data_IF_253705200146
#
_entry.id   IF_253705200146
#
_cell.length_a   1.000
_cell.length_b   1.000
_cell.length_c   1.000
_cell.angle_alpha   90.00
_cell.angle_beta   90.00
_cell.angle_gamma   90.00
#
_symmetry.space_group_name_H-M   'P 1'
#
loop_
_entity.id
_entity.type
_entity.pdbx_description
1 polymer ?
#
# COMPACT_ATOMS: atom_id res chain seq x y z
N UNK A 1 19.19 43.62 72.11
CA UNK A 1 18.73 43.03 73.80
C UNK A 1 19.14 41.92 73.64
N UNK A 2 19.76 41.00 73.52
CA UNK A 2 20.30 40.48 74.92
C UNK A 2 18.99 39.17 75.53
N UNK A 3 19.73 37.88 75.71
CA UNK A 3 20.72 37.36 75.65
C UNK A 3 20.64 35.42 75.17
N UNK A 4 21.25 35.27 75.20
CA UNK A 4 22.08 33.40 74.77
C UNK A 4 21.57 32.67 76.56
N UNK A 5 21.23 31.83 76.16
CA UNK A 5 22.70 30.64 77.51
C UNK A 5 21.71 29.31 77.52
N UNK A 6 22.20 27.97 77.87
CA UNK A 6 24.03 27.89 77.91
C UNK A 6 24.01 26.18 77.21
N UNK A 7 25.39 26.18 76.61
CA UNK A 7 25.90 25.23 76.49
C UNK A 7 25.82 24.13 77.40
N UNK A 8 26.39 22.61 77.43
CA UNK A 8 27.32 21.96 78.00
C UNK A 8 27.48 21.24 77.52
N UNK A 9 29.10 20.57 77.12
CA UNK A 9 29.72 19.65 76.93
C UNK A 9 30.09 18.35 77.61
N UNK A 10 30.64 17.39 77.52
CA UNK A 10 31.42 16.51 77.96
C UNK A 10 31.94 15.30 76.92
N UNK A 11 33.20 14.86 76.60
CA UNK A 11 34.15 14.30 75.95
C UNK A 11 35.32 13.27 76.71
N UNK A 12 35.46 12.65 76.05
CA UNK A 12 36.73 11.81 75.82
C UNK A 12 36.27 10.25 77.19
N UNK A 13 37.46 9.53 77.14
CA UNK A 13 38.69 9.15 75.99
C UNK A 13 38.79 7.83 75.00
N UNK A 14 39.01 7.49 73.70
CA UNK A 14 40.43 7.12 73.23
C UNK A 14 40.58 6.19 73.36
N UNK A 15 40.91 4.63 72.92
CA UNK A 15 41.23 4.53 71.61
C UNK A 15 42.00 3.09 71.35
N UNK A 16 41.62 2.85 69.76
CA UNK A 16 42.62 1.43 69.29
C UNK A 16 41.85 1.09 67.79
N UNK A 17 42.51 1.65 66.90
CA UNK A 17 43.71 1.46 66.26
C UNK A 17 43.55 0.19 65.17
N UNK A 18 43.37 0.51 63.63
CA UNK A 18 44.36 -0.12 62.54
C UNK A 18 44.42 0.62 61.26
N UNK A 19 45.37 0.78 61.01
CA UNK A 19 46.14 1.79 59.83
C UNK A 19 46.24 0.26 58.52
N UNK A 20 45.57 0.88 57.07
CA UNK A 20 46.35 1.54 56.33
C UNK A 20 47.22 0.67 55.70
N UNK A 21 47.67 0.60 54.01
CA UNK A 21 47.98 1.45 53.04
C UNK A 21 47.82 0.25 51.41
N UNK A 22 47.86 0.62 50.93
CA UNK A 22 48.43 1.42 49.82
C UNK A 22 48.33 1.40 48.31
N UNK A 23 48.18 2.85 47.14
CA UNK A 23 47.74 2.97 46.12
C UNK A 23 48.45 2.75 44.93
N UNK A 24 48.10 2.82 43.50
CA UNK A 24 48.71 2.65 42.73
C UNK A 24 47.54 2.76 41.40
N UNK A 25 48.15 3.73 40.28
CA UNK A 25 47.47 3.92 39.08
C UNK A 25 46.99 3.42 37.91
N UNK A 26 45.94 3.47 37.10
CA UNK A 26 45.91 3.25 36.08
C UNK A 26 45.23 3.51 34.96
N UNK A 27 45.72 3.73 34.08
CA UNK A 27 45.63 4.46 32.53
C UNK A 27 44.84 3.69 31.70
N UNK A 28 44.18 4.79 30.63
CA UNK A 28 43.77 4.62 29.07
C UNK A 28 44.24 3.52 28.81
N UNK A 29 42.84 2.69 28.30
CA UNK A 29 43.55 1.11 27.71
C UNK A 29 42.03 1.45 26.40
N UNK A 30 42.37 1.40 25.01
CA UNK A 30 41.59 1.32 23.74
C UNK A 30 41.42 -0.34 23.65
N UNK A 31 39.90 -0.08 23.04
CA UNK A 31 39.75 -1.78 23.24
C UNK A 31 39.75 -1.96 21.99
N UNK A 32 41.19 -2.95 21.66
CA UNK A 32 41.82 -3.43 20.28
C UNK A 32 40.45 -4.46 19.72
N UNK A 33 40.43 -4.16 18.43
CA UNK A 33 39.47 -5.12 17.66
C UNK A 33 40.19 -6.53 17.25
N UNK A 34 41.63 -6.80 17.86
CA UNK A 34 42.47 -7.96 17.30
C UNK A 34 42.15 -8.77 18.41
N UNK A 35 41.33 -8.48 19.35
CA UNK A 35 40.80 -9.25 20.05
C UNK A 35 40.01 -10.41 19.88
N UNK A 36 38.32 -9.76 19.51
CA UNK A 36 37.35 -10.01 19.20
C UNK A 36 37.92 -11.16 17.61
N UNK A 37 38.30 -10.85 16.72
CA UNK A 37 38.68 -11.34 15.75
C UNK A 37 39.52 -13.04 15.89
N UNK A 38 40.46 -13.09 17.27
CA UNK A 38 40.99 -14.04 17.47
C UNK A 38 40.27 -15.08 18.48
N UNK A 39 39.15 -14.52 19.07
CA UNK A 39 37.62 -15.41 18.78
C UNK A 39 36.70 -16.21 18.75
N UNK A 40 37.04 -15.33 16.63
CA UNK A 40 36.24 -16.19 15.65
C UNK A 40 36.87 -17.13 15.03
N UNK A 41 38.27 -17.55 15.59
CA UNK A 41 39.20 -18.51 14.49
C UNK A 41 39.22 -19.52 15.21
N UNK A 42 38.23 -20.10 16.52
CA UNK A 42 38.91 -21.23 17.37
C UNK A 42 37.97 -21.70 17.64
N UNK A 43 36.70 -21.37 16.56
CA UNK A 43 35.53 -22.13 16.15
C UNK A 43 35.53 -23.09 14.97
N UNK A 44 36.24 -24.90 15.72
CA UNK A 44 36.52 -25.70 14.93
C UNK A 44 34.90 -26.43 14.23
N UNK A 45 35.23 -25.70 13.13
CA UNK A 45 33.98 -25.83 11.77
C UNK A 45 34.01 -27.21 11.50
N UNK A 46 32.89 -28.19 12.05
CA UNK A 46 33.07 -29.44 11.81
C UNK A 46 32.97 -29.82 10.36
N UNK A 47 33.63 -30.97 9.56
CA UNK A 47 34.34 -31.25 7.87
C UNK A 47 32.98 -31.27 6.97
N UNK A 48 31.62 -31.14 7.09
CA UNK A 48 30.58 -31.38 6.31
C UNK A 48 30.55 -29.73 6.60
N UNK A 49 30.63 -28.80 6.83
CA UNK A 49 30.19 -27.20 7.03
C UNK A 49 30.76 -26.82 5.22
N UNK A 50 32.16 -27.38 4.55
CA UNK A 50 32.51 -27.16 3.67
C UNK A 50 31.82 -27.40 2.57
N UNK A 51 30.87 -28.89 2.69
CA UNK A 51 30.78 -29.46 1.58
C UNK A 51 28.90 -28.84 1.79
N UNK A 52 28.71 -28.13 2.61
CA UNK A 52 27.02 -27.65 2.65
C UNK A 52 27.50 -26.44 1.87
N UNK A 53 28.62 -25.38 2.34
CA UNK A 53 28.25 -24.82 1.28
C UNK A 53 29.02 -24.36 0.20
N UNK A 54 29.46 -25.63 -0.43
CA UNK A 54 29.68 -26.12 -2.12
C UNK A 54 28.36 -26.20 -2.62
N UNK A 55 27.52 -27.59 -1.96
CA UNK A 55 26.18 -27.71 -2.47
C UNK A 55 25.39 -26.26 -2.26
N UNK A 56 25.23 -25.30 -1.34
CA UNK A 56 24.54 -24.02 -1.48
C UNK A 56 24.56 -23.04 -2.72
N UNK A 57 25.98 -23.17 -2.95
CA UNK A 57 26.54 -22.34 -4.12
C UNK A 57 26.55 -23.12 -5.03
N UNK A 58 26.50 -24.34 -5.66
CA UNK A 58 26.47 -24.83 -6.71
C UNK A 58 24.72 -24.71 -6.69
N UNK A 59 23.45 -24.80 -5.64
CA UNK A 59 22.16 -24.82 -5.90
C UNK A 59 22.12 -23.30 -6.56
N UNK A 60 22.49 -22.23 -6.19
CA UNK A 60 22.57 -20.89 -6.11
C UNK A 60 23.28 -20.73 -7.75
N UNK A 61 24.06 -21.11 -8.37
CA UNK A 61 24.45 -20.75 -9.33
C UNK A 61 23.43 -21.95 -10.21
N UNK A 62 23.58 -23.15 -10.50
CA UNK A 62 22.16 -23.71 -11.14
C UNK A 62 20.53 -22.97 -10.83
N UNK A 63 20.28 -22.42 -10.02
CA UNK A 63 18.97 -21.59 -9.94
C UNK A 63 19.51 -20.35 -10.77
N UNK A 64 20.52 -19.70 -10.42
CA UNK A 64 20.76 -18.44 -11.40
C UNK A 64 20.89 -19.22 -13.13
N UNK A 65 21.84 -20.15 -13.43
CA UNK A 65 21.47 -20.61 -14.73
C UNK A 65 20.44 -20.88 -15.26
N UNK A 66 19.39 -21.71 -14.46
CA UNK A 66 18.29 -21.96 -15.14
C UNK A 66 17.10 -20.58 -14.92
N UNK A 67 17.36 -19.34 -14.24
CA UNK A 67 16.98 -18.23 -14.34
C UNK A 67 17.31 -17.39 -15.69
N UNK A 68 19.13 -17.31 -16.13
CA UNK A 68 18.66 -17.04 -17.48
C UNK A 68 18.46 -18.02 -18.45
N UNK A 69 18.62 -19.06 -18.54
CA UNK A 69 18.18 -19.74 -19.47
C UNK A 69 16.60 -19.55 -19.93
N UNK A 70 15.55 -19.54 -18.63
CA UNK A 70 14.38 -19.42 -19.06
C UNK A 70 14.50 -17.48 -19.34
N UNK A 71 14.95 -16.66 -19.39
CA UNK A 71 15.06 -15.40 -20.05
C UNK A 71 15.65 -15.27 -21.31
N UNK A 72 16.71 -16.25 -21.63
CA UNK A 72 17.07 -16.47 -23.30
C UNK A 72 15.95 -16.80 -23.91
N UNK A 73 15.79 -18.45 -23.42
CA UNK A 73 14.31 -19.12 -24.28
C UNK A 73 13.06 -17.96 -24.54
N UNK A 74 12.47 -17.01 -23.27
CA UNK A 74 11.35 -16.08 -23.55
C UNK A 74 11.80 -15.08 -24.47
N UNK A 75 13.19 -14.86 -24.98
CA UNK A 75 13.54 -13.91 -25.61
C UNK A 75 13.78 -13.83 -27.04
N UNK A 76 13.91 -15.47 -27.61
CA UNK A 76 13.56 -16.06 -28.45
C UNK A 76 12.10 -16.34 -28.97
N UNK A 77 11.31 -16.21 -28.41
CA UNK A 77 9.68 -16.32 -28.51
C UNK A 77 9.27 -15.41 -29.12
N UNK A 78 9.73 -14.19 -28.43
CA UNK A 78 9.23 -12.68 -28.95
C UNK A 78 9.86 -12.00 -29.82
N UNK A 79 11.04 -12.67 -30.39
CA UNK A 79 11.54 -12.28 -32.06
C UNK A 79 10.56 -12.47 -33.11
N UNK A 80 10.32 -13.82 -32.55
CA UNK A 80 9.48 -14.87 -33.31
C UNK A 80 7.37 -13.84 -33.95
N UNK A 81 7.52 -13.09 -32.69
CA UNK A 81 6.21 -12.55 -32.38
C UNK A 81 6.38 -10.91 -33.21
N UNK A 82 7.33 -10.86 -33.14
CA UNK A 82 7.83 -9.48 -33.83
C UNK A 82 7.72 -9.80 -35.64
N UNK A 83 8.21 -10.54 -35.75
CA UNK A 83 8.41 -11.00 -37.44
C UNK A 83 7.27 -10.96 -38.16
N UNK A 84 6.16 -11.46 -37.28
CA UNK A 84 4.44 -11.80 -37.92
C UNK A 84 3.75 -10.60 -38.01
N UNK A 85 4.17 -9.85 -37.46
CA UNK A 85 3.61 -8.38 -37.57
C UNK A 85 4.06 -7.44 -38.46
N UNK A 86 5.40 -7.29 -38.67
CA UNK A 86 5.82 -6.82 -39.85
C UNK A 86 5.16 -6.67 -41.14
N UNK A 87 4.28 -8.10 -41.76
CA UNK A 87 4.22 -8.63 -42.80
C UNK A 87 2.44 -7.94 -43.56
N UNK A 88 1.82 -7.79 -42.50
CA UNK A 88 0.41 -7.21 -42.68
C UNK A 88 -0.04 -5.57 -43.07
N UNK A 89 1.09 -4.87 -43.39
CA UNK A 89 1.09 -3.57 -43.67
C UNK A 89 1.61 -2.83 -44.46
N UNK A 90 1.50 -3.76 -46.16
CA UNK A 90 1.49 -3.08 -47.69
C UNK A 90 0.58 -3.70 -48.30
N UNK A 91 -0.18 -3.04 -48.43
CA UNK A 91 -1.22 -2.68 -49.86
C UNK A 91 -2.79 -2.50 -49.35
N UNK A 92 -3.14 -1.33 -49.46
CA UNK A 92 -4.28 -0.62 -49.70
C UNK A 92 -4.37 1.09 -50.23
N UNK A 93 -3.84 1.30 -51.69
CA UNK A 93 -3.87 2.84 -51.91
C UNK A 93 -4.47 2.51 -53.25
N UNK A 94 -5.24 3.08 -53.84
CA UNK A 94 -5.16 3.50 -54.93
C UNK A 94 -6.75 3.24 -56.31
N UNK A 95 -7.64 4.13 -56.04
CA UNK A 95 -8.40 4.60 -57.56
C UNK A 95 -7.99 3.81 -58.17
N UNK A 96 -8.91 2.87 -59.18
CA UNK A 96 -9.83 4.03 -60.35
C UNK A 96 -11.42 3.42 -60.70
N UNK A 97 -11.88 4.23 -61.59
CA UNK A 97 -13.15 4.06 -62.27
C UNK A 97 -13.40 3.18 -63.34
N UNK A 98 -15.01 2.95 -63.63
CA UNK A 98 -15.15 2.73 -64.67
C UNK A 98 -16.50 1.39 -64.84
N UNK A 99 -17.60 1.13 -64.68
CA UNK A 99 -18.51 1.79 -65.57
C UNK A 99 -20.01 0.60 -65.81
N UNK A 100 -21.29 1.67 -65.81
CA UNK A 100 -22.55 0.83 -66.19
C UNK A 100 -23.04 0.03 -65.29
N UNK A 101 -24.61 0.10 -65.14
CA UNK A 101 -25.53 1.31 -65.38
C UNK A 101 -27.13 1.34 -65.08
N UNK A 102 -28.01 1.65 -65.02
CA UNK A 102 -29.16 1.29 -65.61
C UNK A 102 -30.27 1.56 -63.94
N UNK A 103 -31.20 2.63 -63.80
CA UNK A 103 -32.56 2.87 -64.23
C UNK A 103 -33.38 2.07 -62.91
N UNK A 104 -33.99 3.35 -62.03
CA UNK A 104 -35.34 3.57 -62.06
C UNK A 104 -35.24 4.50 -60.26
N UNK A 105 -35.95 5.73 -60.42
CA UNK A 105 -36.48 6.37 -59.48
C UNK A 105 -38.49 6.07 -59.63
N UNK A 106 -39.02 6.84 -58.95
CA UNK A 106 -39.16 7.74 -57.32
C UNK A 106 -40.17 7.36 -56.35
N UNK A 107 -40.02 8.38 -55.33
CA UNK A 107 -41.31 8.37 -54.02
C UNK A 107 -41.23 7.56 -53.43
N UNK A 108 -41.75 8.13 -52.09
CA UNK A 108 -42.28 9.72 -51.52
C UNK A 108 -42.09 9.71 -49.70
N UNK A 109 -41.82 10.28 -49.41
CA UNK A 109 -42.52 11.51 -48.32
C UNK A 109 -42.00 11.13 -47.11
N UNK A 110 -41.61 12.64 -46.67
CA UNK A 110 -41.31 12.78 -44.69
C UNK A 110 -42.42 12.64 -44.08
N UNK A 111 -42.23 12.15 -42.84
CA UNK A 111 -42.78 12.48 -41.85
C UNK A 111 -41.84 12.40 -40.82
N UNK A 112 -42.20 14.13 -40.12
CA UNK A 112 -41.35 14.92 -38.88
C UNK A 112 -42.55 13.84 -37.86
N UNK A 113 -42.05 13.77 -37.09
CA UNK A 113 -42.45 13.66 -35.24
C UNK A 113 -41.45 13.74 -34.28
N UNK A 114 -41.31 14.92 -33.56
CA UNK A 114 -41.12 15.16 -32.48
C UNK A 114 -41.36 14.35 -31.47
N UNK A 115 -40.68 13.57 -30.78
CA UNK A 115 -41.17 13.00 -29.36
C UNK A 115 -39.91 13.03 -28.09
N UNK A 116 -39.91 14.44 -27.65
CA UNK A 116 -39.28 13.88 -25.89
C UNK A 116 -38.55 13.22 -25.61
N UNK A 117 -37.35 13.69 -25.58
CA UNK A 117 -36.28 12.78 -24.24
C UNK A 117 -37.01 12.78 -23.46
N UNK A 118 -37.06 11.55 -22.83
CA UNK A 118 -36.87 11.03 -21.54
C UNK A 118 -35.62 10.18 -21.63
N UNK A 119 -34.57 10.66 -20.56
CA UNK A 119 -33.37 10.31 -20.13
C UNK A 119 -33.57 8.81 -19.01
N UNK A 120 -33.68 7.87 -19.45
CA UNK A 120 -33.52 6.40 -18.75
C UNK A 120 -33.24 5.63 -19.68
N UNK A 121 -31.70 5.99 -20.07
CA UNK A 121 -30.48 5.01 -20.12
C UNK A 121 -30.49 3.60 -19.56
N UNK A 122 -31.23 3.04 -19.50
CA UNK A 122 -30.95 1.28 -18.92
C UNK A 122 -29.69 1.16 -18.96
N UNK A 123 -29.34 1.61 -17.72
CA UNK A 123 -27.89 0.75 -17.40
C UNK A 123 -28.29 -0.28 -17.47
N UNK A 124 -27.55 -1.63 -18.12
CA UNK A 124 -27.19 -2.78 -18.08
C UNK A 124 -26.58 -3.25 -16.64
N UNK A 125 -27.35 -3.92 -15.69
CA UNK A 125 -26.54 -4.05 -14.37
C UNK A 125 -25.52 -5.05 -14.67
N UNK A 126 -24.58 -4.85 -15.03
CA UNK A 126 -23.20 -6.13 -15.26
C UNK A 126 -23.70 -6.88 -13.69
N UNK A 127 -24.31 -8.02 -14.62
CA UNK A 127 -24.87 -9.44 -13.65
C UNK A 127 -22.69 -9.77 -13.23
N UNK A 128 -22.73 -9.85 -11.99
CA UNK A 128 -21.63 -10.13 -11.40
C UNK A 128 -21.55 -11.70 -10.95
N UNK A 129 -22.32 -12.10 -11.12
CA UNK A 129 -22.44 -13.86 -10.65
C UNK A 129 -23.23 -13.75 -9.26
N UNK A 130 -23.24 -15.26 -8.27
CA UNK A 130 -23.77 -15.67 -7.40
C UNK A 130 -23.20 -16.41 -6.33
N UNK A 131 -23.18 -16.32 -5.16
CA UNK A 131 -22.41 -16.97 -4.37
C UNK A 131 -23.13 -18.01 -3.24
N UNK A 132 -22.99 -19.43 -3.53
CA UNK A 132 -23.83 -19.84 -2.17
C UNK A 132 -22.73 -20.28 -1.44
N UNK A 133 -23.40 -19.92 0.13
CA UNK A 133 -22.58 -20.61 1.04
C UNK A 133 -23.85 -21.03 2.30
N UNK A 134 -23.45 -21.48 3.59
CA UNK A 134 -24.02 -21.83 4.46
C UNK A 134 -23.65 -20.55 5.95
N UNK A 135 -23.90 -20.25 6.57
CA UNK A 135 -23.93 -19.84 8.21
C UNK A 135 -24.77 -20.62 9.26
N UNK A 136 -23.96 -20.52 9.87
CA UNK A 136 -24.61 -21.78 11.31
C UNK A 136 -23.71 -21.12 12.57
N UNK A 137 -24.53 -21.40 13.93
CA UNK A 137 -23.53 -20.75 14.85
C UNK A 137 -23.99 -21.83 15.99
N UNK A 138 -22.35 -22.24 16.24
CA UNK A 138 -22.67 -22.48 17.93
C UNK A 138 -22.61 -21.95 18.83
N UNK A 139 -23.66 -22.28 19.92
CA UNK A 139 -23.50 -21.58 20.75
C UNK A 139 -23.02 -22.30 21.72
N UNK A 140 -22.53 -23.59 21.86
CA UNK A 140 -21.70 -24.55 22.93
C UNK A 140 -20.06 -23.68 22.71
N UNK A 141 -18.95 -23.62 21.69
CA UNK A 141 -18.55 -23.03 21.15
C UNK A 141 -18.11 -21.39 21.25
N UNK A 142 -19.35 -20.69 21.23
CA UNK A 142 -19.09 -19.37 20.47
C UNK A 142 -18.45 -18.75 19.38
N UNK A 143 -18.76 -19.77 18.75
CA UNK A 143 -18.07 -19.96 17.18
C UNK A 143 -19.52 -19.49 15.99
N UNK A 144 -18.95 -18.98 15.73
CA UNK A 144 -19.51 -18.65 13.78
C UNK A 144 -18.72 -19.87 12.86
N UNK A 145 -19.66 -20.34 11.76
CA UNK A 145 -19.37 -21.28 10.78
C UNK A 145 -20.00 -20.98 9.85
N UNK A 146 -19.36 -20.55 8.51
CA UNK A 146 -18.73 -19.97 7.36
C UNK A 146 -18.80 -21.21 6.11
N UNK A 147 -19.82 -21.81 5.66
CA UNK A 147 -19.54 -22.45 4.55
C UNK A 147 -19.75 -22.00 3.29
N UNK A 148 -18.44 -21.84 2.46
CA UNK A 148 -18.60 -21.57 1.07
C UNK A 148 -18.24 -22.41 0.31
N UNK A 149 -19.70 -22.72 -0.48
CA UNK A 149 -19.94 -23.93 -1.24
C UNK A 149 -19.64 -23.67 -2.70
N UNK A 150 -20.11 -22.77 -3.33
CA UNK A 150 -19.87 -22.52 -4.67
C UNK A 150 -20.43 -21.35 -5.01
N UNK A 151 -19.67 -20.72 -6.62
CA UNK A 151 -20.20 -19.72 -7.05
C UNK A 151 -20.39 -20.49 -8.81
N UNK A 152 -21.90 -19.60 -8.97
CA UNK A 152 -22.02 -19.79 -10.35
C UNK A 152 -22.06 -17.98 -11.24
N UNK A 153 -22.28 -18.08 -12.58
CA UNK A 153 -22.14 -17.10 -13.39
C UNK A 153 -21.81 -16.07 -13.04
N UNK A 154 -19.73 -16.35 -12.59
CA UNK A 154 -18.88 -15.26 -12.63
C UNK A 154 -18.24 -14.93 -14.05
N UNK A 155 -18.15 -13.58 -14.06
CA UNK A 155 -17.45 -12.41 -15.23
C UNK A 155 -16.52 -13.59 -15.42
N UNK A 156 -15.89 -13.28 -16.78
CA UNK A 156 -14.68 -13.56 -16.91
C UNK A 156 -13.31 -12.04 -17.11
N UNK A 157 -12.89 -12.27 -16.22
CA UNK A 157 -11.94 -11.11 -16.08
C UNK A 157 -10.55 -11.44 -16.80
N UNK A 158 -10.11 -12.76 -17.15
CA UNK A 158 -8.39 -12.81 -17.56
C UNK A 158 -8.99 -12.74 -19.31
N UNK A 159 -8.26 -12.04 -20.01
CA UNK A 159 -7.55 -12.24 -21.19
C UNK A 159 -8.27 -13.62 -22.20
N UNK A 160 -8.41 -14.34 -21.78
CA UNK A 160 -8.47 -15.87 -21.90
C UNK A 160 -10.05 -16.55 -22.19
N UNK A 161 -11.19 -15.17 -21.71
CA UNK A 161 -12.60 -15.17 -21.13
C UNK A 161 -12.24 -16.66 -20.42
N UNK A 162 -11.69 -16.54 -19.35
CA UNK A 162 -11.89 -17.24 -17.62
C UNK A 162 -11.92 -16.50 -16.38
N UNK A 163 -11.89 -16.76 -15.41
CA UNK A 163 -11.41 -16.09 -14.21
C UNK A 163 -11.13 -17.36 -13.24
N UNK A 164 -9.70 -17.10 -12.27
CA UNK A 164 -9.04 -17.67 -11.65
C UNK A 164 -9.67 -17.40 -10.03
N UNK A 165 -11.27 -17.42 -9.93
CA UNK A 165 -11.37 -17.39 -8.79
C UNK A 165 -11.11 -18.24 -7.03
N UNK A 166 -11.04 -17.10 -6.53
CA UNK A 166 -10.73 -17.03 -5.09
C UNK A 166 -11.94 -16.10 -3.78
N UNK A 167 -12.49 -16.86 -2.58
CA UNK A 167 -12.89 -16.00 -2.08
C UNK A 167 -12.53 -15.16 -0.71
N UNK A 168 -12.24 -14.18 -0.44
CA UNK A 168 -11.82 -13.59 0.90
C UNK A 168 -13.19 -12.81 1.76
N UNK A 169 -13.30 -13.53 2.80
CA UNK A 169 -13.64 -13.83 4.15
C UNK A 169 -13.80 -12.70 5.34
N UNK A 170 -14.20 -11.86 5.64
CA UNK A 170 -13.92 -11.27 7.11
C UNK A 170 -15.18 -10.48 7.44
N UNK A 171 -15.42 -10.20 9.17
CA UNK A 171 -16.38 -9.86 10.36
C UNK A 171 -16.22 -8.46 10.13
N UNK A 172 -17.22 -7.50 9.48
CA UNK A 172 -16.95 -6.14 9.89
C UNK A 172 -17.34 -6.17 11.64
N UNK A 173 -16.70 -4.80 12.60
CA UNK A 173 -15.66 -4.06 12.14
C UNK A 173 -14.12 -4.29 12.13
N UNK A 174 -14.15 -5.74 12.40
CA UNK A 174 -13.04 -6.77 12.29
C UNK A 174 -12.31 -6.90 10.89
N UNK A 175 -11.17 -5.91 10.36
CA UNK A 175 -10.92 -6.07 8.97
C UNK A 175 -9.81 -6.78 9.19
N UNK A 176 -9.12 -7.00 10.20
CA UNK A 176 -7.65 -7.84 10.01
C UNK A 176 -8.05 -9.43 10.29
N UNK A 177 -8.87 -10.09 10.61
CA UNK A 177 -8.95 -11.21 10.52
C UNK A 177 -9.65 -11.71 9.14
N UNK A 178 -8.22 -11.85 8.41
CA UNK A 178 -9.02 -12.44 7.16
C UNK A 178 -9.12 -13.62 6.69
N UNK A 179 -9.83 -14.54 6.55
CA UNK A 179 -9.91 -15.83 5.51
C UNK A 179 -9.67 -16.38 4.00
N UNK A 180 -9.61 -16.91 3.53
CA UNK A 180 -9.13 -17.25 1.68
C UNK A 180 -9.82 -18.50 1.29
N UNK A 181 -10.28 -18.63 0.81
CA UNK A 181 -10.19 -19.84 0.13
C UNK A 181 -9.39 -20.54 -1.01
N UNK A 182 -9.11 -21.37 -0.78
CA UNK A 182 -8.24 -22.20 -2.26
C UNK A 182 -8.99 -21.43 -3.74
N UNK A 183 -7.92 -20.93 -4.45
CA UNK A 183 -7.85 -20.94 -6.11
C UNK A 183 -8.08 -21.59 -6.69
N UNK A 184 -9.01 -21.60 -7.39
CA UNK A 184 -9.76 -22.76 -8.78
C UNK A 184 -9.27 -21.47 -10.23
N UNK A 185 -9.03 -22.42 -10.98
CA UNK A 185 -8.11 -22.17 -12.17
C UNK A 185 -9.03 -22.34 -13.39
N UNK A 186 -9.49 -21.03 -14.29
CA UNK A 186 -9.96 -20.81 -15.22
C UNK A 186 -11.25 -21.57 -15.09
N UNK A 187 -12.25 -21.47 -14.42
CA UNK A 187 -13.29 -21.45 -14.14
C UNK A 187 -14.24 -20.09 -13.64
N UNK A 188 -15.71 -20.41 -14.03
CA UNK A 188 -16.62 -19.22 -13.97
C UNK A 188 -17.45 -19.51 -13.13
N UNK A 189 -17.82 -21.12 -12.98
CA UNK A 189 -18.13 -22.17 -11.99
C UNK A 189 -17.51 -22.52 -10.94
N UNK A 190 -16.82 -21.79 -9.37
CA UNK A 190 -16.22 -23.03 -8.35
C UNK A 190 -16.91 -23.57 -7.82
N UNK A 191 -16.54 -24.91 -7.39
CA UNK A 191 -17.07 -25.48 -6.40
C UNK A 191 -15.53 -25.45 -4.83
N UNK A 192 -15.83 -24.62 -4.57
CA UNK A 192 -14.98 -24.07 -2.77
C UNK A 192 -14.97 -25.18 -2.00
N UNK A 193 -16.26 -25.93 -1.59
CA UNK A 193 -16.46 -26.79 0.00
C UNK A 193 -15.50 -26.42 0.95
N UNK A 194 -15.08 -25.03 1.42
CA UNK A 194 -14.32 -24.80 2.32
C UNK A 194 -15.17 -24.23 3.85
N UNK A 195 -15.03 -24.44 4.39
CA UNK A 195 -15.71 -24.15 5.88
C UNK A 195 -14.66 -23.40 6.79
N UNK A 196 -15.22 -21.87 7.16
CA UNK A 196 -14.16 -21.19 8.31
C UNK A 196 -14.88 -20.86 9.40
N UNK A 197 -14.26 -20.18 10.49
CA UNK A 197 -14.61 -20.89 11.93
C UNK A 197 -13.83 -19.39 12.62
N UNK A 198 -15.13 -18.21 12.80
CA UNK A 198 -14.86 -16.98 13.65
C UNK A 198 -15.14 -17.05 15.03
N UNK A 199 -14.26 -16.93 16.04
CA UNK A 199 -14.96 -16.75 17.63
C UNK A 199 -14.98 -15.68 17.59
N UNK A 200 -16.52 -15.47 17.82
CA UNK A 200 -17.59 -14.39 18.22
C UNK A 200 -18.13 -14.70 19.05
N UNK A 201 -18.21 -13.98 20.39
CA UNK A 201 -19.10 -14.31 21.26
C UNK A 201 -20.98 -13.95 20.77
N UNK A 202 -22.13 -14.55 20.98
CA UNK A 202 -23.30 -14.00 20.24
C UNK A 202 -24.04 -12.79 20.78
N UNK A 203 -23.00 -12.54 21.81
CA UNK A 203 -23.71 -11.20 22.62
C UNK A 203 -22.88 -9.75 21.64
N UNK A 204 -22.16 -10.17 20.63
CA UNK A 204 -21.60 -9.28 19.56
C UNK A 204 -21.55 -9.32 18.38
N UNK A 205 -22.78 -10.53 18.07
CA UNK A 205 -23.29 -10.89 16.78
C UNK A 205 -24.11 -9.55 16.01
N UNK A 206 -24.74 -9.32 16.77
CA UNK A 206 -25.85 -8.36 16.13
C UNK A 206 -25.29 -6.84 15.69
N UNK A 207 -24.30 -6.66 16.26
CA UNK A 207 -22.92 -5.66 15.30
C UNK A 207 -22.58 -6.20 14.57
N UNK A 208 -22.38 -7.09 13.93
CA UNK A 208 -21.68 -7.43 12.98
C UNK A 208 -21.98 -7.70 11.51
N UNK A 209 -21.20 -7.73 10.44
CA UNK A 209 -21.51 -8.27 9.15
C UNK A 209 -20.80 -8.80 8.37
N UNK A 210 -20.84 -9.90 7.82
CA UNK A 210 -20.01 -10.91 7.32
C UNK A 210 -19.46 -10.44 6.13
N UNK A 211 -19.00 -10.02 5.54
CA UNK A 211 -18.24 -9.59 4.03
C UNK A 211 -17.62 -10.68 3.35
N UNK A 212 -17.97 -11.40 2.46
CA UNK A 212 -17.69 -12.29 1.47
C UNK A 212 -17.42 -11.70 0.38
N UNK A 213 -16.14 -11.71 -0.13
CA UNK A 213 -15.96 -10.64 -1.54
C UNK A 213 -14.93 -12.03 -2.51
N UNK A 214 -15.49 -12.42 -3.97
CA UNK A 214 -14.86 -13.00 -4.47
C UNK A 214 -14.01 -12.15 -5.64
N UNK A 215 -13.11 -12.76 -5.70
CA UNK A 215 -11.76 -12.10 -6.73
C UNK A 215 -11.08 -12.87 -7.67
N UNK A 216 -10.53 -12.54 -8.59
CA UNK A 216 -9.93 -13.01 -9.67
C UNK A 216 -8.53 -12.94 -8.64
N UNK A 217 -7.72 -14.27 -9.51
CA UNK A 217 -6.35 -14.37 -9.24
C UNK A 217 -5.71 -13.93 -10.26
N UNK A 218 -4.41 -13.32 -9.94
CA UNK A 218 -3.57 -12.65 -11.24
C UNK A 218 -2.27 -12.40 -10.66
N UNK A 219 -1.32 -13.65 -11.61
CA UNK A 219 -0.41 -14.01 -11.29
C UNK A 219 0.90 -12.47 -11.13
N UNK A 220 0.18 -11.12 -11.85
CA UNK A 220 1.43 -10.59 -12.40
C UNK A 220 1.10 -9.47 -12.28
N UNK A 221 -0.44 -9.41 -11.44
CA UNK A 221 -0.98 -8.06 -11.44
C UNK A 221 -1.73 -7.92 -10.02
N UNK A 222 -2.78 -6.91 -9.68
CA UNK A 222 -3.17 -7.06 -8.14
C UNK A 222 -4.39 -7.34 -8.44
N UNK A 223 -5.19 -8.32 -7.91
CA UNK A 223 -6.29 -9.72 -7.83
C UNK A 223 -7.43 -8.27 -8.21
N UNK A 224 -8.35 -8.74 -9.18
CA UNK A 224 -9.40 -8.05 -9.33
C UNK A 224 -10.56 -8.71 -8.74
N UNK A 225 -11.31 -7.63 -7.57
CA UNK A 225 -12.59 -8.24 -7.37
C UNK A 225 -13.94 -8.16 -7.89
N UNK A 226 -14.53 -9.28 -8.39
CA UNK A 226 -15.16 -9.50 -8.79
C UNK A 226 -16.97 -9.13 -8.29
N UNK A 227 -16.67 -9.11 -7.42
CA UNK A 227 -18.14 -9.17 -6.82
C UNK A 227 -18.14 -9.57 -4.61
N UNK A 228 -18.98 -8.54 -3.81
CA UNK A 228 -18.88 -9.13 -2.96
C UNK A 228 -20.42 -9.60 -2.73
N UNK A 229 -20.58 -9.90 -1.19
CA UNK A 229 -21.66 -10.40 -0.36
C UNK A 229 -21.70 -9.83 1.16
N UNK A 230 -22.66 -8.89 1.70
CA UNK A 230 -22.39 -8.45 2.80
C UNK A 230 -23.69 -8.95 3.38
N UNK A 231 -23.56 -9.40 4.59
CA UNK A 231 -24.77 -9.99 5.20
C UNK A 231 -24.87 -9.65 6.67
N UNK A 232 -25.45 -8.54 7.14
CA UNK A 232 -25.67 -7.78 8.50
C UNK A 232 -25.78 -9.23 9.43
N UNK A 233 -25.75 -9.49 10.52
CA UNK A 233 -25.56 -10.89 10.90
C UNK A 233 -26.87 -11.12 12.41
N UNK A 234 -27.57 -9.71 12.34
CA UNK A 234 -28.85 -9.26 12.48
C UNK A 234 -29.74 -9.44 11.78
N UNK A 235 -29.66 -9.34 10.91
CA UNK A 235 -30.91 -10.02 9.76
C UNK A 235 -30.64 -11.67 9.80
N UNK A 236 -29.71 -12.58 10.44
CA UNK A 236 -29.83 -13.97 10.49
C UNK A 236 -30.60 -14.96 11.51
N UNK A 237 -30.94 -15.24 11.12
CA UNK A 237 -31.99 -16.46 11.82
C UNK A 237 -30.29 -17.51 12.43
N UNK A 238 -30.04 -17.84 13.54
CA UNK A 238 -29.21 -18.70 14.04
C UNK A 238 -30.34 -19.24 14.79
N UNK A 239 -31.11 -19.84 14.77
CA UNK A 239 -31.69 -20.70 15.75
C UNK A 239 -31.73 -21.95 13.88
N UNK A 240 -31.76 -21.79 13.03
CA UNK A 240 -31.25 -22.94 12.04
C UNK A 240 -30.14 -22.93 11.50
N UNK A 241 -29.20 -23.57 10.53
CA UNK A 241 -28.38 -23.36 9.34
C UNK A 241 -29.21 -22.57 8.20
N UNK A 242 -28.44 -21.61 7.69
CA UNK A 242 -29.09 -20.73 6.88
C UNK A 242 -28.08 -21.37 6.14
N UNK A 243 -28.43 -21.63 4.67
CA UNK A 243 -27.64 -21.79 3.24
C UNK A 243 -28.64 -21.39 2.23
N UNK A 244 -27.82 -20.53 1.44
CA UNK A 244 -28.61 -19.98 0.53
C UNK A 244 -27.50 -18.80 -0.80
N UNK A 245 -28.46 -18.54 -2.15
CA UNK A 245 -27.67 -18.12 -2.92
C UNK A 245 -27.95 -16.60 -2.89
N UNK A 246 -26.90 -15.72 -3.28
CA UNK A 246 -26.69 -14.70 -2.87
C UNK A 246 -26.15 -13.98 -4.06
N UNK A 247 -26.62 -12.90 -4.74
CA UNK A 247 -26.18 -12.23 -5.57
C UNK A 247 -25.05 -11.17 -5.24
N UNK A 248 -24.28 -11.66 -6.17
CA UNK A 248 -22.78 -10.42 -6.02
C UNK A 248 -23.29 -9.07 -6.49
N UNK A 249 -22.78 -7.99 -5.31
CA UNK A 249 -23.00 -6.71 -5.83
C UNK A 249 -21.85 -6.46 -6.11
N UNK A 250 -21.51 -5.33 -6.25
CA UNK A 250 -20.59 -4.63 -7.18
C UNK A 250 -19.80 -4.15 -5.94
N UNK A 251 -18.31 -4.87 -5.35
CA UNK A 251 -17.38 -5.02 -4.82
C UNK A 251 -16.98 -3.50 -4.67
N UNK A 252 -17.17 -3.12 -3.26
CA UNK A 252 -16.55 -1.85 -3.11
C UNK A 252 -15.42 -1.99 -2.98
N UNK A 253 -14.51 -1.01 -4.04
CA UNK A 253 -12.97 -1.28 -3.89
C UNK A 253 -12.23 -0.95 -2.34
N UNK A 254 -11.84 -2.33 -1.67
CA UNK A 254 -11.04 -2.41 -0.77
C UNK A 254 -10.65 -1.11 -0.81
N UNK A 255 -11.04 -0.09 0.21
CA UNK A 255 -10.38 1.34 0.31
C UNK A 255 -8.69 0.92 0.44
N UNK A 256 -8.02 1.06 -0.05
CA UNK A 256 -6.58 0.87 0.39
C UNK A 256 -6.39 1.25 1.47
N UNK A 257 -5.92 0.83 2.41
CA UNK A 257 -6.41 1.63 4.41
C UNK A 257 -6.04 2.60 4.44
N UNK A 258 -7.05 3.50 4.13
CA UNK A 258 -7.00 4.96 4.28
C UNK A 258 -5.36 5.32 5.40
N UNK A 259 -4.50 5.54 4.96
CA UNK A 259 -2.85 6.17 5.35
C UNK A 259 -3.18 7.49 5.98
N UNK A 260 -4.19 8.26 5.91
CA UNK A 260 -4.36 9.54 6.21
C UNK A 260 -4.48 10.51 5.07
N UNK A 261 -4.63 11.60 5.79
CA UNK A 261 -4.53 12.90 5.08
C UNK A 261 -3.32 13.52 5.40
N UNK A 262 -2.45 14.54 4.40
CA UNK A 262 -1.83 15.78 4.90
C UNK A 262 -2.15 16.91 4.23
N UNK A 263 -2.00 18.24 4.77
CA UNK A 263 -2.44 19.65 4.92
C UNK A 263 -0.60 20.09 4.10
N UNK A 264 -0.64 20.27 3.35
CA UNK A 264 0.90 21.69 3.06
C UNK A 264 0.46 22.37 2.38
N UNK A 265 1.11 23.60 2.25
CA UNK A 265 1.35 24.80 1.44
C UNK A 265 2.46 24.77 0.50
N UNK A 266 2.31 24.92 -0.44
CA UNK A 266 3.27 25.69 -1.57
C UNK A 266 3.14 27.47 -2.35
N UNK A 267 4.43 27.60 -2.16
CA UNK A 267 4.73 29.20 -2.74
C UNK A 267 5.85 29.04 -3.60
N UNK A 268 6.02 29.39 -5.00
CA UNK A 268 7.22 29.67 -5.47
C UNK A 268 7.03 31.14 -6.07
N UNK A 269 8.26 31.47 -5.97
CA UNK A 269 8.49 32.53 -6.44
C UNK A 269 9.94 32.71 -7.93
N UNK A 270 9.48 32.90 -8.55
CA UNK A 270 10.37 33.05 -9.91
C UNK A 270 11.39 33.47 -9.85
N UNK A 271 11.49 34.84 -9.30
CA UNK A 271 12.81 35.79 -9.71
C UNK A 271 13.73 35.52 -8.51
N UNK A 272 13.43 34.71 -7.55
CA UNK A 272 14.53 33.90 -6.58
C UNK A 272 14.48 32.61 -7.04
N UNK A 273 13.94 31.88 -8.11
CA UNK A 273 13.95 30.31 -7.66
C UNK A 273 13.62 30.01 -6.52
N UNK A 274 12.76 30.56 -5.71
CA UNK A 274 12.69 30.16 -4.21
C UNK A 274 11.28 29.11 -4.29
N UNK A 275 11.55 28.02 -3.98
CA UNK A 275 10.37 26.92 -4.06
C UNK A 275 10.21 26.69 -2.59
N UNK A 276 8.92 27.24 -1.62
CA UNK A 276 8.69 26.66 -0.15
C UNK A 276 7.58 26.37 0.15
N UNK A 277 7.73 25.01 0.53
CA UNK A 277 6.92 23.79 1.12
C UNK A 277 6.75 23.82 2.43
N UNK A 278 5.35 24.71 2.95
CA UNK A 278 5.09 24.55 4.22
C UNK A 278 4.22 23.36 5.03
N UNK A 279 4.74 22.58 5.75
CA UNK A 279 3.78 21.15 6.32
C UNK A 279 3.31 21.83 7.31
N UNK A 280 1.61 21.80 7.18
CA UNK A 280 0.95 22.27 8.10
C UNK A 280 0.64 21.51 9.05
N UNK A 281 -0.33 20.28 8.67
CA UNK A 281 -0.77 19.19 9.72
C UNK A 281 -1.05 17.82 8.68
N UNK A 282 -1.15 17.12 9.28
CA UNK A 282 -1.68 15.89 9.17
C UNK A 282 -2.97 15.37 9.96
N UNK A 283 -3.86 14.35 9.18
CA UNK A 283 -5.33 13.43 9.92
C UNK A 283 -5.01 12.72 9.33
N UNK A 284 -5.75 11.63 10.57
CA UNK A 284 -6.75 10.15 10.17
C UNK A 284 -4.96 9.45 10.01
N UNK A 285 -4.06 9.50 10.30
CA UNK A 285 -2.90 8.40 9.97
C UNK A 285 -2.96 7.19 10.57
N UNK A 286 -2.57 6.59 9.52
CA UNK A 286 -2.83 5.05 9.62
C UNK A 286 -1.69 4.63 11.49
N UNK A 287 -2.11 3.64 12.40
CA UNK A 287 -2.03 3.58 13.42
C UNK A 287 -0.55 2.36 13.41
N UNK A 288 0.36 2.33 13.36
CA UNK A 288 1.65 1.92 13.21
C UNK A 288 2.39 1.25 14.39
N UNK A 289 1.97 1.80 15.50
CA UNK A 289 2.84 1.12 16.90
C UNK A 289 1.86 -0.03 17.67
N UNK A 290 2.61 -1.05 17.76
CA UNK A 290 1.71 -1.85 18.89
C UNK A 290 1.66 -1.59 19.98
N UNK A 291 0.43 -1.20 20.35
CA UNK A 291 -0.02 -0.31 21.86
C UNK A 291 0.14 0.94 22.51
N UNK A 292 0.65 1.81 21.23
CA UNK A 292 0.85 3.14 20.99
C UNK A 292 -0.41 3.58 19.76
N UNK A 293 -0.25 4.78 19.89
CA UNK A 293 -0.54 5.61 17.79
C UNK A 293 0.32 5.20 17.03
N UNK A 294 0.83 6.75 16.84
CA UNK A 294 2.08 6.49 16.07
C UNK A 294 3.03 7.95 16.15
N UNK A 295 4.16 7.85 16.07
CA UNK A 295 5.04 9.40 16.44
C UNK A 295 5.05 9.51 14.95
N UNK A 296 4.57 10.81 14.20
CA UNK A 296 4.67 10.86 12.58
C UNK A 296 5.48 11.99 13.08
N UNK A 297 6.17 12.00 11.60
CA UNK A 297 7.03 12.77 10.78
C UNK A 297 6.84 12.99 9.96
N UNK A 298 7.70 14.34 8.89
CA UNK A 298 7.44 14.12 7.33
C UNK A 298 8.74 14.25 6.64
N UNK A 299 9.05 13.61 6.28
CA UNK A 299 10.11 13.98 5.09
C UNK A 299 10.19 14.74 3.93
N UNK A 300 10.39 15.91 3.34
CA UNK A 300 10.50 15.91 2.18
C UNK A 300 11.92 16.03 1.56
N UNK A 301 11.76 15.16 -0.21
CA UNK A 301 12.86 15.10 -0.58
C UNK A 301 12.15 15.98 -2.16
N UNK A 302 13.09 16.82 -2.50
CA UNK A 302 13.04 17.50 -3.89
C UNK A 302 13.72 16.38 -5.07
N UNK A 303 12.86 15.92 -5.73
CA UNK A 303 13.23 15.00 -6.69
C UNK A 303 13.68 15.68 -8.14
N UNK A 304 14.42 15.27 -9.23
CA UNK A 304 14.46 15.50 -10.56
C UNK A 304 15.17 14.15 -11.30
N UNK A 305 14.42 14.04 -12.88
CA UNK A 305 14.95 13.34 -13.12
C UNK A 305 15.09 11.68 -12.62
N UNK A 306 13.96 11.30 -11.70
CA UNK A 306 14.10 10.06 -10.72
C UNK A 306 15.38 10.34 -9.25
N UNK A 307 15.90 11.09 -9.52
CA UNK A 307 17.11 11.48 -8.34
C UNK A 307 17.07 12.38 -7.41
N UNK A 308 17.11 12.22 -5.90
CA UNK A 308 16.73 12.96 -5.11
C UNK A 308 17.88 14.08 -5.14
N UNK A 309 17.63 15.20 -4.75
CA UNK A 309 18.73 16.19 -5.04
C UNK A 309 18.78 16.81 -3.72
N UNK A 310 18.04 17.19 -2.69
CA UNK A 310 17.50 17.87 -1.63
C UNK A 310 16.90 16.92 -0.72
N UNK A 311 17.00 16.86 0.73
CA UNK A 311 16.36 16.04 1.48
C UNK A 311 15.76 17.36 2.76
N UNK A 312 14.75 16.78 3.43
CA UNK A 312 14.50 18.06 4.82
C UNK A 312 13.44 17.52 5.57
N UNK A 313 13.46 17.18 6.62
CA UNK A 313 12.46 16.59 7.48
C UNK A 313 11.54 17.46 8.64
N UNK A 314 10.63 16.99 9.08
CA UNK A 314 9.82 17.91 10.14
C UNK A 314 10.72 17.95 11.65
N UNK A 315 9.88 18.18 12.93
CA UNK A 315 9.98 17.86 13.70
C UNK A 315 8.90 16.28 13.71
N UNK A 316 9.26 15.31 14.97
CA UNK A 316 8.69 14.36 15.42
C UNK A 316 7.63 14.50 16.43
N UNK A 317 6.34 14.23 15.99
CA UNK A 317 4.93 14.25 17.15
C UNK A 317 4.81 13.08 17.80
N UNK A 318 5.01 12.83 19.25
CA UNK A 318 4.70 11.71 19.50
C UNK A 318 2.97 11.77 19.61
N UNK A 319 2.98 10.53 19.65
CA UNK A 319 1.70 9.79 20.17
C UNK A 319 0.49 10.37 19.70
N UNK A 320 0.57 10.72 18.39
CA UNK A 320 -1.10 11.19 17.52
C UNK A 320 -1.13 10.49 16.33
N UNK A 321 -2.04 11.08 16.10
CA UNK A 321 -2.93 10.33 14.53
C UNK A 321 -3.29 11.88 13.54
N UNK A 322 -3.07 12.73 14.44
CA UNK A 322 -3.41 14.22 13.91
C UNK A 322 -2.45 15.09 14.21
N UNK A 323 -1.24 14.91 13.68
CA UNK A 323 -0.10 16.17 13.89
C UNK A 323 -0.32 17.41 13.34
N UNK A 324 0.38 18.36 13.99
CA UNK A 324 0.32 19.68 13.57
C UNK A 324 1.61 20.31 13.67
N UNK A 325 2.53 20.31 12.62
CA UNK A 325 3.78 21.15 12.40
C UNK A 325 3.94 22.26 12.09
N UNK A 326 3.09 22.66 11.25
CA UNK A 326 3.38 24.61 10.85
C UNK A 326 5.09 24.85 10.56
N UNK A 327 5.76 23.66 9.80
CA UNK A 327 7.02 23.89 9.64
C UNK A 327 7.39 24.34 8.18
N UNK A 328 8.19 25.38 7.93
CA UNK A 328 8.74 25.73 6.59
C UNK A 328 10.32 25.20 6.10
N UNK A 329 10.10 24.45 5.06
CA UNK A 329 11.00 24.38 4.21
C UNK A 329 11.19 24.84 2.79
N UNK A 330 12.20 25.83 2.65
CA UNK A 330 12.78 26.18 1.59
C UNK A 330 13.78 25.57 0.34
N UNK A 331 13.42 25.62 -1.00
CA UNK A 331 14.32 24.58 -2.05
C UNK A 331 14.33 26.28 -2.81
N UNK A 332 15.95 25.88 -3.20
CA UNK A 332 16.06 26.55 -4.58
C UNK A 332 15.89 25.67 -5.93
N UNK A 333 15.46 26.55 -6.86
CA UNK A 333 14.62 25.63 -7.92
C UNK A 333 14.38 27.04 -8.96
N UNK A 334 15.41 26.85 -9.81
CA UNK A 334 15.60 27.79 -11.27
C UNK A 334 14.38 27.77 -11.74
N UNK A 335 13.76 28.60 -12.83
CA UNK A 335 12.24 28.72 -12.98
C UNK A 335 11.97 27.85 -14.55
N UNK A 336 13.32 27.92 -14.99
CA UNK A 336 13.89 26.90 -15.98
C UNK A 336 13.47 25.19 -16.09
N UNK A 337 13.68 24.82 -14.60
CA UNK A 337 13.38 23.52 -13.41
C UNK A 337 12.48 23.33 -13.15
N UNK A 338 11.57 24.17 -12.47
CA UNK A 338 10.67 23.83 -12.21
C UNK A 338 9.66 23.24 -12.45
N UNK A 339 9.17 22.70 -13.45
CA UNK A 339 8.63 21.75 -14.81
C UNK A 339 9.29 20.67 -14.25
N UNK A 340 10.39 20.54 -14.59
CA UNK A 340 11.18 19.25 -14.31
C UNK A 340 11.47 18.17 -12.41
N UNK A 341 11.05 19.40 -11.82
CA UNK A 341 11.31 18.93 -10.27
C UNK A 341 9.85 18.58 -10.15
N UNK A 342 10.31 17.58 -8.84
CA UNK A 342 9.27 16.65 -8.18
C UNK A 342 9.19 17.27 -6.84
N UNK A 343 8.19 17.44 -5.82
CA UNK A 343 8.29 17.34 -4.14
C UNK A 343 7.51 16.17 -3.52
N UNK A 344 8.69 15.03 -3.15
CA UNK A 344 8.23 13.70 -2.72
C UNK A 344 7.95 14.30 -1.11
N UNK A 345 6.64 13.72 -0.78
CA UNK A 345 6.55 14.09 0.90
C UNK A 345 5.93 12.51 1.20
N UNK A 346 6.52 12.56 2.43
CA UNK A 346 6.60 10.94 3.11
C UNK A 346 6.34 11.39 4.71
N UNK A 347 5.30 10.74 5.12
CA UNK A 347 4.90 10.74 6.44
C UNK A 347 5.61 8.95 6.86
N UNK A 348 6.37 9.33 8.34
CA UNK A 348 6.76 7.85 8.17
C UNK A 348 6.51 8.37 10.23
N UNK A 349 6.47 6.84 10.46
CA UNK A 349 6.53 6.28 11.83
C UNK A 349 7.92 6.57 12.39
N UNK A 350 8.09 7.27 13.30
CA UNK A 350 9.33 7.22 14.30
C UNK A 350 9.42 6.04 15.29
N UNK A 351 9.98 4.91 15.12
CA UNK A 351 10.57 3.52 16.05
C UNK A 351 11.73 4.00 16.84
N UNK A 352 11.25 3.93 18.05
CA UNK A 352 12.98 4.35 19.20
C UNK A 352 13.73 3.01 18.62
N UNK A 353 13.33 1.69 18.33
CA UNK A 353 14.01 0.67 18.17
C UNK A 353 13.42 -0.33 16.68
N UNK A 354 14.37 0.06 15.95
CA UNK A 354 13.76 -0.77 14.40
C UNK A 354 14.03 0.41 13.68
N UNK A 355 13.63 0.00 12.46
CA UNK A 355 13.55 1.30 10.91
C UNK A 355 12.40 1.60 10.92
N UNK A 356 12.45 2.75 11.05
CA UNK A 356 10.94 3.62 11.12
C UNK A 356 10.50 3.28 10.05
N UNK A 357 8.79 3.35 10.19
CA UNK A 357 8.20 2.71 8.65
C UNK A 357 7.49 3.58 8.31
N UNK A 358 7.27 3.35 6.91
CA UNK A 358 6.38 4.85 6.01
C UNK A 358 5.06 4.70 6.30
N UNK A 359 4.48 5.73 6.88
CA UNK A 359 2.72 5.52 6.73
C UNK A 359 2.57 5.82 5.53
N UNK A 360 2.70 6.49 4.33
CA UNK A 360 2.24 6.67 3.31
C UNK A 360 3.23 8.04 2.74
N UNK A 361 2.70 8.05 1.61
CA UNK A 361 3.92 9.32 0.66
C UNK A 361 2.92 9.84 -0.27
N UNK A 362 2.91 11.32 -0.54
CA UNK A 362 2.62 12.10 -2.28
C UNK A 362 3.62 12.45 -2.80
N UNK A 363 3.70 12.81 -3.98
CA UNK A 363 4.44 12.74 -4.78
C UNK A 363 3.81 14.17 -5.65
N UNK A 364 4.16 15.54 -5.92
CA UNK A 364 3.65 16.80 -6.24
C UNK A 364 4.86 17.46 -7.35
N UNK A 365 4.21 17.33 -8.55
CA UNK A 365 5.17 17.64 -9.68
C UNK A 365 4.18 18.37 -10.96
N UNK A 366 4.98 18.93 -11.88
CA UNK A 366 4.13 18.60 -13.41
C UNK A 366 3.58 17.26 -13.62
N UNK A 367 4.25 16.51 -13.47
CA UNK A 367 4.04 15.11 -14.36
C UNK A 367 3.02 14.27 -12.79
N UNK A 368 2.70 14.51 -11.62
CA UNK A 368 2.12 14.27 -11.00
C UNK A 368 0.28 14.32 -11.63
N UNK A 369 -0.68 13.20 -11.08
CA UNK A 369 -1.92 13.42 -11.53
C UNK A 369 -3.40 13.55 -10.10
N UNK A 370 -4.07 13.78 -11.13
CA UNK A 370 -5.21 14.53 -9.51
C UNK A 370 -4.71 15.54 -8.93
N UNK A 371 -5.32 15.68 -7.96
CA UNK A 371 -4.91 16.79 -6.77
C UNK A 371 -3.64 17.25 -6.51
N UNK A 372 -2.71 16.07 -6.71
CA UNK A 372 -1.48 16.71 -6.20
C UNK A 372 -0.67 17.72 -7.59
N UNK A 373 -1.30 17.19 -8.95
CA UNK A 373 -1.22 17.94 -10.67
C UNK A 373 -1.73 19.25 -10.57
N UNK A 374 -3.09 19.36 -9.51
CA UNK A 374 -3.87 20.76 -9.48
C UNK A 374 -3.22 21.43 -8.90
N UNK A 375 -2.70 21.03 -7.38
CA UNK A 375 -1.64 22.07 -6.40
C UNK A 375 -0.71 22.50 -7.09
N UNK A 376 0.30 21.82 -7.88
CA UNK A 376 1.00 22.49 -8.35
C UNK A 376 1.06 23.28 -9.82
N UNK A 377 0.08 22.68 -10.28
CA UNK A 377 -0.49 23.89 -11.40
C UNK A 377 -0.95 25.48 -10.68
N UNK A 378 -1.73 25.30 -9.63
CA UNK A 378 -1.83 26.46 -8.79
C UNK A 378 -1.22 27.01 -8.28
N UNK A 379 -0.10 26.62 -7.61
CA UNK A 379 0.90 27.07 -7.31
C UNK A 379 1.90 28.10 -8.33
N UNK A 380 2.20 26.97 -9.60
CA UNK A 380 2.32 27.68 -10.85
C UNK A 380 1.83 29.29 -11.47
N UNK A 381 0.47 28.99 -11.32
CA UNK A 381 -0.22 30.17 -12.06
C UNK A 381 -0.49 31.36 -10.61
N UNK A 382 -0.35 31.05 -9.57
CA UNK A 382 -0.18 32.24 -8.53
C UNK A 382 0.91 32.61 -7.96
N UNK A 383 1.96 33.11 -9.19
CA UNK A 383 3.73 33.09 -8.11
C UNK A 383 3.21 33.90 -6.68
N UNK A 384 4.49 33.62 -5.97
CA UNK A 384 4.12 34.56 -4.55
C UNK A 384 3.14 34.30 -3.95
N UNK A 385 2.12 33.44 -4.07
CA UNK A 385 1.09 33.40 -3.08
C UNK A 385 1.56 31.87 -2.56
N UNK A 386 1.39 31.53 -1.38
CA UNK A 386 1.05 30.53 -0.91
C UNK A 386 0.01 29.84 -1.11
N UNK A 387 -0.36 28.23 -1.46
CA UNK A 387 -1.74 27.80 -1.84
C UNK A 387 -1.34 26.78 -0.78
N UNK A 388 -2.62 26.84 -0.23
CA UNK A 388 -2.55 24.93 0.87
C UNK A 388 -3.56 24.12 0.36
N UNK A 389 -3.33 22.75 0.45
CA UNK A 389 -4.01 22.22 -0.44
C UNK A 389 -3.97 20.61 0.89
N UNK A 390 -4.99 20.03 0.64
CA UNK A 390 -5.04 18.67 1.42
C UNK A 390 -4.60 17.96 0.42
N UNK A 391 -3.87 16.53 0.55
CA UNK A 391 -3.78 15.37 -0.28
C UNK A 391 -3.79 13.43 0.56
N UNK A 392 -4.45 13.40 0.07
CA UNK A 392 -4.43 11.62 0.25
C UNK A 392 -2.85 10.84 0.47
N UNK A 393 -2.47 10.41 1.32
CA UNK A 393 -1.48 9.37 1.61
C UNK A 393 -1.48 8.35 0.66
N UNK A 394 -0.88 7.91 -0.06
CA UNK A 394 -0.52 6.72 -0.90
C UNK A 394 0.27 5.77 -0.84
N UNK A 395 0.38 4.46 -0.92
CA UNK A 395 1.02 3.96 -0.21
C UNK A 395 2.95 4.06 -0.67
N UNK A 396 3.69 4.01 -0.08
CA UNK A 396 5.24 4.14 -0.68
C UNK A 396 5.68 3.91 -1.92
N UNK A 397 5.34 2.35 -1.47
CA UNK A 397 5.62 1.44 -2.80
C UNK A 397 5.51 1.93 -4.45
N UNK A 398 3.99 2.24 -4.47
CA UNK A 398 2.99 2.97 -5.52
C UNK A 398 3.83 4.04 -6.42
N UNK A 399 4.11 4.86 -4.88
CA UNK A 399 4.54 6.16 -5.01
C UNK A 399 5.91 6.23 -5.96
N UNK A 400 6.73 5.46 -4.85
CA UNK A 400 8.22 4.55 -6.21
C UNK A 400 8.13 4.54 -7.33
N UNK A 401 7.22 3.41 -7.55
CA UNK A 401 6.94 3.18 -8.88
C UNK A 401 6.67 4.47 -9.99
N UNK A 402 5.99 5.14 -9.34
CA UNK A 402 5.69 6.27 -10.51
C UNK A 402 6.83 7.22 -10.71
N UNK A 403 7.92 6.86 -9.43
CA UNK A 403 9.37 7.64 -10.00
C UNK A 403 10.35 7.15 -10.73
N UNK A 404 10.37 5.75 -10.24
CA UNK A 404 11.24 4.89 -11.38
C UNK A 404 10.92 4.54 -12.77
N UNK A 405 9.42 4.44 -12.94
CA UNK A 405 9.07 3.95 -14.07
C UNK A 405 8.91 5.85 -15.22
N UNK A 406 9.15 6.65 -15.09
CA UNK A 406 9.82 7.85 -15.40
C UNK A 406 11.39 8.39 -15.70
N UNK A 407 12.34 7.51 -15.79
CA UNK A 407 13.84 7.32 -16.12
C UNK A 407 14.03 7.42 -17.79
#
# INVERSE_FOLDING_TARGET
MNHQAARSNSSSPSVESKATTPAGQNQHGSQDPSKFMHELQTIHKPSWTAAALCVVTLCVILSCAICVWKKCVKKKDKDKEKEKKKGKEKGKGGFDTEMDGSYNEPLKEEIKKETVLSENELKEDEKLGRLHFTLDYNFTENTLVVGVLEASELPAMDVGGSSDPYVKLYLLPDKKKKFETKVHRKTLEPTFNETFTFKVPYSEMGGRTLVMTVYDFDRFSKHDAIGAVKIPMSSVDFSQSLQEWRDLQKAEKEESERLGDICLSLRYVPTAGKLTVVILEAKNLKKMDVGGLSDPYVKIHLMQNGKRLKKKKTTIKKNTLNPYYNESFSFEVPCEQIEKVQVAVTVLDYDKIGKNDAIGKVLLGGNSSGTEQRHWSDMLANPRRPIAQWHSLKPEDEVNLLISNKK
#
